data_IF_583739319859
#
_entry.id   IF_583739319859
#
_cell.length_a   1.000
_cell.length_b   1.000
_cell.length_c   1.000
_cell.angle_alpha   90.00
_cell.angle_beta   90.00
_cell.angle_gamma   90.00
#
_symmetry.space_group_name_H-M   'P 1'
#
loop_
_entity.id
_entity.type
_entity.pdbx_description
1 polymer ?
#
# COMPACT_ATOMS: atom_id res chain seq x y z
N UNK A 1 -4.26 -4.43 -6.69
CA UNK A 1 -4.62 -4.25 -5.20
C UNK A 1 -5.71 -3.06 -5.70
N UNK A 2 -6.39 -2.15 -4.64
CA UNK A 2 -6.50 -1.00 -4.59
C UNK A 2 -6.28 -0.04 -3.28
N UNK A 3 -5.27 1.20 -3.65
CA UNK A 3 -4.75 2.17 -2.85
C UNK A 3 -5.19 3.19 -3.28
N UNK A 4 -5.27 3.76 -1.62
CA UNK A 4 -6.49 4.95 -1.47
C UNK A 4 -5.37 6.15 -1.12
N UNK A 5 -5.35 6.85 -1.90
CA UNK A 5 -4.09 8.40 -1.62
C UNK A 5 -5.22 9.25 -0.17
N UNK A 6 -3.96 9.50 0.95
CA UNK A 6 -4.45 9.53 2.00
C UNK A 6 -4.42 11.01 1.67
N UNK A 7 -4.10 12.03 0.89
CA UNK A 7 -3.94 13.50 0.73
C UNK A 7 -5.61 13.43 0.22
N UNK A 8 -5.41 13.24 -1.36
CA UNK A 8 -6.72 13.73 -1.76
C UNK A 8 -8.10 12.50 -2.07
N UNK A 9 -7.93 11.09 -1.34
CA UNK A 9 -9.14 10.38 -1.47
C UNK A 9 -8.65 9.45 -2.74
N UNK A 10 -8.37 9.90 -3.61
CA UNK A 10 -8.61 9.38 -5.33
C UNK A 10 -7.91 7.93 -4.92
N UNK A 11 -8.67 6.65 -5.34
CA UNK A 11 -8.12 4.92 -5.69
C UNK A 11 -7.52 4.91 -7.03
N UNK A 12 -6.10 4.46 -6.07
CA UNK A 12 -5.75 4.00 -7.52
C UNK A 12 -5.26 2.16 -7.78
N UNK A 13 -5.25 1.81 -9.19
CA UNK A 13 -4.83 0.22 -9.14
C UNK A 13 -3.86 -0.20 -8.99
N UNK A 14 -3.35 -0.54 -8.24
CA UNK A 14 -1.47 -1.21 -8.37
C UNK A 14 -1.64 -2.55 -8.34
N UNK A 15 -1.08 -2.23 -9.90
CA UNK A 15 -0.82 -4.01 -10.31
C UNK A 15 -0.11 -5.50 -9.00
N UNK A 16 -0.90 -6.80 -8.68
CA UNK A 16 0.04 -7.57 -7.89
C UNK A 16 1.38 -7.46 -8.16
N UNK A 17 1.87 -7.68 -9.36
CA UNK A 17 2.96 -8.19 -9.76
C UNK A 17 4.45 -7.02 -9.22
N UNK A 18 3.44 -6.05 -8.81
CA UNK A 18 4.54 -5.09 -8.35
C UNK A 18 4.82 -4.97 -7.04
N UNK A 19 3.52 -5.28 -6.44
CA UNK A 19 3.33 -5.70 -4.72
C UNK A 19 4.45 -6.82 -4.45
N UNK A 20 4.11 -8.21 -5.29
CA UNK A 20 4.91 -8.74 -4.87
C UNK A 20 6.62 -9.02 -5.22
N UNK A 21 7.10 -8.44 -6.59
CA UNK A 21 8.01 -7.76 -6.87
C UNK A 21 8.87 -6.72 -5.79
N UNK A 22 8.37 -5.89 -4.89
CA UNK A 22 8.68 -5.18 -3.96
C UNK A 22 8.76 -6.55 -1.82
N UNK A 23 7.91 -7.53 -2.18
CA UNK A 23 7.57 -7.80 -1.07
C UNK A 23 8.99 -8.93 -1.09
N UNK A 24 9.22 -10.29 -2.43
CA UNK A 24 10.33 -10.55 -2.81
C UNK A 24 11.76 -10.05 -3.13
N UNK A 25 12.02 -9.16 -3.79
CA UNK A 25 13.09 -8.71 -4.14
C UNK A 25 13.72 -7.16 -3.50
N UNK A 26 12.97 -6.34 -2.90
CA UNK A 26 13.25 -5.49 -2.02
C UNK A 26 13.59 -5.57 -0.39
N UNK A 27 15.41 -5.53 -0.55
CA UNK A 27 15.82 -5.63 0.35
C UNK A 27 15.39 -4.91 1.65
N UNK A 28 14.51 -3.83 1.68
CA UNK A 28 14.39 -2.90 2.87
C UNK A 28 12.93 -3.29 2.70
N UNK A 29 12.25 -4.26 2.11
CA UNK A 29 10.93 -4.61 2.76
C UNK A 29 10.68 -5.24 4.23
N UNK A 30 9.35 -4.44 4.86
CA UNK A 30 9.14 -4.63 6.30
C UNK A 30 8.03 -5.47 6.01
N UNK A 31 8.21 -7.13 6.78
CA UNK A 31 6.77 -7.39 6.56
C UNK A 31 5.50 -6.72 7.54
N UNK A 32 6.09 -5.65 8.44
CA UNK A 32 5.35 -4.87 9.28
C UNK A 32 4.71 -3.64 9.16
N UNK A 33 5.29 -3.25 7.12
CA UNK A 33 4.66 -2.43 6.89
C UNK A 33 4.04 -2.26 5.37
N UNK A 34 2.95 -2.21 5.25
CA UNK A 34 2.41 -2.20 3.77
C UNK A 34 3.30 -1.39 2.94
N UNK A 35 3.19 -2.10 1.49
CA UNK A 35 3.98 -1.40 0.71
C UNK A 35 3.81 -0.20 -0.01
N UNK A 36 4.61 1.19 0.00
CA UNK A 36 4.50 2.72 -0.38
C UNK A 36 4.29 3.05 -1.40
N UNK A 37 3.22 3.50 -1.99
CA UNK A 37 3.06 4.49 -3.20
C UNK A 37 2.58 5.63 -2.94
N UNK A 38 3.08 6.67 -4.22
CA UNK A 38 2.85 8.07 -4.59
C UNK A 38 1.56 8.26 -5.47
N UNK A 39 0.47 8.92 -5.05
CA UNK A 39 -0.30 9.14 -5.65
C UNK A 39 0.43 10.25 -6.89
N UNK A 40 -0.11 9.56 -7.93
CA UNK A 40 -0.09 9.79 -9.56
C UNK A 40 -0.39 11.49 -9.33
N UNK A 41 -1.68 11.89 -9.06
CA UNK A 41 -2.32 13.17 -9.12
C UNK A 41 -2.17 13.83 -8.21
N UNK A 42 -1.08 13.85 -7.12
CA UNK A 42 -0.91 14.59 -6.19
C UNK A 42 0.39 14.54 -5.32
N UNK A 43 1.19 13.50 -5.78
CA UNK A 43 2.55 12.91 -4.78
C UNK A 43 1.98 12.42 -3.50
N UNK A 44 0.94 12.51 -3.22
CA UNK A 44 0.83 12.44 -1.78
C UNK A 44 1.07 10.81 -1.27
N UNK A 45 0.84 10.33 -0.19
CA UNK A 45 1.23 8.72 0.35
C UNK A 45 -0.24 8.09 0.26
N UNK A 46 0.27 7.31 -0.76
CA UNK A 46 -1.06 5.95 -0.64
C UNK A 46 -1.18 4.86 0.09
N UNK A 47 -2.31 4.43 0.60
CA UNK A 47 -2.23 3.30 1.59
C UNK A 47 -3.14 2.01 1.06
N UNK A 48 -3.15 0.68 1.02
CA UNK A 48 -3.98 -0.13 0.39
C UNK A 48 -5.59 0.02 0.99
N UNK A 49 -6.65 -0.08 0.34
CA UNK A 49 -7.71 -0.13 1.19
C UNK A 49 -7.71 -1.39 1.86
N UNK A 50 -7.48 -2.52 1.49
CA UNK A 50 -7.10 -3.67 2.09
C UNK A 50 -5.79 -4.49 1.57
N UNK A 51 -4.92 -5.45 2.31
CA UNK A 51 -3.99 -5.97 2.15
C UNK A 51 -3.45 -7.04 2.93
N UNK A 52 -2.76 -8.03 2.41
CA UNK A 52 -2.37 -8.87 3.46
C UNK A 52 -0.57 -9.72 2.71
N UNK A 53 -0.05 -9.64 3.46
CA UNK A 53 1.69 -9.84 3.02
C UNK A 53 1.62 -11.46 3.43
N UNK A 54 2.60 -12.28 2.56
CA UNK A 54 3.59 -13.41 2.83
C UNK A 54 2.99 -13.78 4.12
N UNK A 55 3.57 -13.16 5.33
CA UNK A 55 3.69 -13.62 6.55
C UNK A 55 2.37 -13.63 6.94
N UNK A 56 1.30 -12.79 6.43
CA UNK A 56 -0.06 -13.56 6.92
C UNK A 56 -0.97 -11.98 7.66
N UNK A 57 0.06 -10.83 7.77
CA UNK A 57 -0.47 -9.79 8.71
C UNK A 57 -1.17 -9.10 7.36
N UNK A 58 -2.12 -8.39 7.46
CA UNK A 58 -3.14 -7.66 7.26
C UNK A 58 -3.09 -6.00 7.51
N UNK A 59 -3.53 -5.23 6.72
CA UNK A 59 -3.20 -4.10 6.63
C UNK A 59 -4.81 -3.34 5.72
N UNK A 60 -5.02 -2.28 6.43
CA UNK A 60 -6.34 -1.99 6.36
C UNK A 60 -6.52 0.12 6.66
N UNK A 61 -7.09 0.66 5.22
CA UNK A 61 -7.07 1.91 5.33
C UNK A 61 -7.69 2.65 6.41
N UNK A 62 -8.45 1.68 7.13
CA UNK A 62 -8.95 2.39 8.73
C UNK A 62 -8.12 2.45 9.72
N UNK A 63 -6.78 1.83 9.33
CA UNK A 63 -5.67 1.61 10.57
C UNK A 63 -4.27 2.98 10.28
N UNK A 64 -5.18 3.67 9.27
CA UNK A 64 -4.16 5.10 9.20
C UNK A 64 -5.15 6.49 8.95
N UNK A 65 -6.63 5.82 8.83
CA UNK A 65 -7.35 7.05 8.82
C UNK A 65 -8.36 7.42 9.96
N UNK A 66 -8.17 7.09 11.05
CA UNK A 66 -8.60 7.42 12.53
C UNK A 66 -7.94 8.27 13.46
N UNK A 67 -6.40 8.48 12.69
CA UNK A 67 -5.20 8.73 13.22
C UNK A 67 -4.97 10.54 13.35
#
# INVERSE_FOLDING_TARGET
MTYICLQCGIAERIPKEIIETIEFLDEDFSPLTAPQFSCEKCGGEMYPQYYRNFCGIEFQLSDVQDK
#
